data_IF_624327726324
#
_entry.id   IF_624327726324
#
_cell.length_a   1.000
_cell.length_b   1.000
_cell.length_c   1.000
_cell.angle_alpha   90.00
_cell.angle_beta   90.00
_cell.angle_gamma   90.00
#
_symmetry.space_group_name_H-M   'P 1'
#
loop_
_entity.id
_entity.type
_entity.pdbx_description
1 polymer ?
#
# COMPACT_ATOMS: atom_id res chain seq x y z
N UNK A 1 36.48 2.26 -1.55
CA UNK A 1 36.73 0.69 -1.73
C UNK A 1 36.27 -0.12 -0.48
N UNK A 2 35.10 -0.54 -0.37
CA UNK A 2 34.43 -1.00 0.60
C UNK A 2 34.78 -2.92 1.12
N UNK A 3 35.19 -2.94 1.91
CA UNK A 3 35.59 -4.43 1.95
C UNK A 3 34.84 -5.54 2.28
N UNK A 4 34.26 -6.84 1.18
CA UNK A 4 34.28 -7.56 0.37
C UNK A 4 33.04 -8.52 1.91
N UNK A 5 33.31 -8.23 3.10
CA UNK A 5 33.00 -8.93 3.64
C UNK A 5 31.33 -8.25 4.40
N UNK A 6 31.86 -6.74 4.44
CA UNK A 6 30.53 -6.15 4.86
C UNK A 6 29.58 -5.93 3.88
N UNK A 7 29.83 -6.08 2.44
CA UNK A 7 28.49 -6.01 1.47
C UNK A 7 28.06 -7.63 1.60
N UNK A 8 28.26 -8.68 2.03
CA UNK A 8 27.75 -9.98 2.21
C UNK A 8 27.44 -9.83 3.75
N UNK A 9 27.74 -8.80 4.42
CA UNK A 9 26.36 -8.75 5.75
C UNK A 9 25.62 -7.92 5.61
N UNK A 10 25.90 -6.87 4.68
CA UNK A 10 24.82 -5.98 4.54
C UNK A 10 23.75 -6.66 3.81
N UNK A 11 23.96 -7.73 2.33
CA UNK A 11 22.95 -8.22 1.79
C UNK A 11 22.19 -9.46 3.03
N UNK A 12 22.86 -9.70 3.60
CA UNK A 12 22.01 -10.98 4.51
C UNK A 12 21.51 -9.86 5.71
N UNK A 13 21.19 -8.87 5.84
CA UNK A 13 20.30 -8.08 6.68
C UNK A 13 19.37 -7.30 5.47
N UNK A 14 19.34 -7.17 4.42
CA UNK A 14 18.52 -6.63 3.47
C UNK A 14 17.25 -7.99 3.00
N UNK A 15 17.98 -9.21 2.83
CA UNK A 15 17.22 -10.48 2.98
C UNK A 15 16.45 -10.73 4.20
N UNK A 16 17.30 -10.41 5.29
CA UNK A 16 16.70 -10.61 6.61
C UNK A 16 15.30 -9.92 6.72
N UNK A 17 15.43 -8.72 6.60
CA UNK A 17 14.36 -7.65 6.64
C UNK A 17 12.87 -7.71 5.38
N UNK A 18 13.70 -8.59 4.23
CA UNK A 18 13.00 -8.86 3.13
C UNK A 18 12.15 -9.96 3.93
N UNK A 19 12.49 -10.47 4.18
CA UNK A 19 11.57 -12.02 4.60
C UNK A 19 11.02 -11.94 5.93
N UNK A 20 11.34 -11.00 6.88
CA UNK A 20 10.32 -10.91 8.22
C UNK A 20 9.01 -9.86 6.97
N UNK A 21 9.42 -8.64 6.00
CA UNK A 21 8.28 -7.98 5.66
C UNK A 21 7.20 -9.49 4.93
N UNK A 22 7.94 -10.18 3.84
CA UNK A 22 6.79 -11.75 3.82
C UNK A 22 6.32 -12.05 4.51
N UNK A 23 6.78 -12.41 5.69
CA UNK A 23 6.35 -13.49 6.71
C UNK A 23 4.88 -12.42 7.64
N UNK A 24 5.11 -11.29 8.15
CA UNK A 24 4.45 -10.46 8.33
C UNK A 24 2.90 -10.21 7.45
N UNK A 25 3.09 -9.52 5.88
CA UNK A 25 2.36 -9.81 4.90
C UNK A 25 1.89 -10.90 5.18
N UNK A 26 2.19 -12.63 4.83
CA UNK A 26 1.59 -13.41 4.82
C UNK A 26 0.69 -13.70 5.92
N UNK A 27 1.05 -13.45 6.99
CA UNK A 27 -0.11 -13.75 8.29
C UNK A 27 -0.68 -12.95 8.24
N UNK A 28 -0.74 -11.35 7.80
CA UNK A 28 -1.94 -10.51 8.07
C UNK A 28 -2.86 -11.22 6.73
N UNK A 29 -2.66 -11.43 5.63
CA UNK A 29 -3.63 -12.18 4.59
C UNK A 29 -4.58 -12.88 4.89
N UNK A 30 -3.77 -14.22 5.90
CA UNK A 30 -4.64 -15.52 6.64
C UNK A 30 -5.51 -14.84 7.52
N UNK A 31 -5.22 -13.96 8.39
CA UNK A 31 -5.66 -13.76 9.24
C UNK A 31 -6.78 -12.00 8.55
N UNK A 32 -6.82 -11.70 7.51
CA UNK A 32 -8.15 -10.99 7.10
C UNK A 32 -9.14 -12.22 6.23
N UNK A 33 -8.33 -13.25 5.81
CA UNK A 33 -8.95 -14.00 4.87
C UNK A 33 -9.89 -15.42 5.54
N UNK A 34 -9.32 -15.05 7.27
CA UNK A 34 -10.06 -15.88 8.11
C UNK A 34 -11.25 -15.09 8.59
N UNK A 35 -10.84 -13.83 8.78
CA UNK A 35 -11.95 -12.28 8.97
C UNK A 35 -12.77 -12.73 8.57
N UNK A 36 -14.06 -12.15 8.75
CA UNK A 36 -15.58 -11.56 8.30
C UNK A 36 -15.48 -10.78 7.94
N UNK A 37 -16.24 -9.86 7.15
CA UNK A 37 -16.30 -9.07 6.17
C UNK A 37 -16.39 -7.71 7.19
N UNK A 38 -15.40 -6.57 7.37
CA UNK A 38 -15.29 -5.61 8.29
C UNK A 38 -16.40 -4.66 7.54
N UNK A 39 -17.38 -4.55 8.54
CA UNK A 39 -18.60 -3.39 8.17
C UNK A 39 -17.87 -1.89 7.87
N UNK A 40 -18.17 -1.72 6.69
CA UNK A 40 -18.01 -0.28 6.27
C UNK A 40 -19.76 0.62 6.59
N UNK A 41 -19.58 1.73 7.22
CA UNK A 41 -20.37 2.64 7.12
C UNK A 41 -20.80 3.19 6.50
N UNK A 42 -22.40 3.80 6.36
CA UNK A 42 -23.82 3.38 4.87
C UNK A 42 -23.21 4.69 4.12
N UNK A 43 -22.39 5.75 4.83
CA UNK A 43 -21.42 6.78 4.07
C UNK A 43 -20.65 6.71 3.36
N UNK A 44 -20.03 5.55 3.46
CA UNK A 44 -18.55 5.38 3.20
C UNK A 44 -17.77 5.59 1.63
N UNK A 45 -18.68 5.60 1.04
CA UNK A 45 -18.39 6.42 -0.61
C UNK A 45 -18.94 7.85 -0.19
N UNK A 46 -19.18 8.59 0.67
CA UNK A 46 -19.46 9.79 0.40
C UNK A 46 -18.14 10.66 0.68
N UNK A 47 -16.34 9.98 0.79
CA UNK A 47 -15.68 10.56 0.79
C UNK A 47 -15.57 11.67 -0.60
N UNK A 48 -16.04 10.46 -1.86
CA UNK A 48 -15.54 10.64 -3.11
C UNK A 48 -15.92 12.02 -3.75
N UNK A 49 -15.24 13.05 -4.24
CA UNK A 49 -15.55 13.91 -4.64
C UNK A 49 -17.22 13.91 -5.75
N UNK A 50 -17.82 14.57 -5.94
CA UNK A 50 -19.51 14.35 -6.16
C UNK A 50 -19.39 14.92 -7.72
N UNK A 51 -18.47 16.50 -7.79
CA UNK A 51 -18.33 16.91 -8.73
C UNK A 51 -17.91 16.31 -10.24
N UNK A 52 -18.55 16.61 -11.25
CA UNK A 52 -18.38 16.49 -12.57
C UNK A 52 -17.77 18.07 -13.14
N UNK A 53 -16.30 18.13 -13.46
CA UNK A 53 -16.25 19.10 -14.25
C UNK A 53 -15.76 18.48 -15.71
N UNK A 54 -15.51 19.67 -16.54
CA UNK A 54 -14.74 19.00 -17.42
C UNK A 54 -15.43 17.49 -18.47
N UNK A 55 -16.15 16.78 -17.91
CA UNK A 55 -16.66 15.52 -18.45
C UNK A 55 -16.48 14.62 -17.60
N UNK A 56 -15.33 15.20 -16.54
CA UNK A 56 -14.82 14.01 -15.57
C UNK A 56 -15.05 13.79 -14.39
N UNK A 57 -16.13 12.98 -14.00
CA UNK A 57 -16.59 12.96 -12.77
C UNK A 57 -15.39 12.04 -11.49
N UNK A 58 -15.35 12.61 -9.89
CA UNK A 58 -15.00 12.77 -9.04
C UNK A 58 -13.50 13.86 -9.50
N UNK A 59 -13.94 15.13 -10.22
CA UNK A 59 -12.74 15.73 -11.02
C UNK A 59 -11.84 15.94 -10.22
N UNK A 60 -11.80 16.30 -8.82
CA UNK A 60 -10.51 16.75 -7.91
C UNK A 60 -9.45 15.26 -7.41
N UNK A 61 -10.30 14.57 -7.07
CA UNK A 61 -10.23 13.07 -7.20
C UNK A 61 -8.56 12.96 -7.97
N UNK A 62 -9.46 13.33 -9.07
CA UNK A 62 -8.65 12.61 -10.51
C UNK A 62 -7.28 13.77 -10.89
N UNK A 63 -7.55 15.00 -10.46
CA UNK A 63 -6.95 16.27 -10.69
C UNK A 63 -5.50 15.86 -9.68
N UNK A 64 -6.04 15.42 -8.56
CA UNK A 64 -4.70 15.33 -7.42
C UNK A 64 -4.09 14.03 -7.91
N UNK A 65 -3.96 13.31 -8.81
CA UNK A 65 -3.05 12.46 -9.54
C UNK A 65 -1.74 13.10 -10.76
N UNK A 66 -2.23 14.33 -10.68
CA UNK A 66 -1.47 14.66 -11.95
C UNK A 66 -0.27 15.15 -11.50
N UNK A 67 0.22 15.26 -10.41
CA UNK A 67 1.73 15.65 -9.61
C UNK A 67 2.91 13.55 -9.83
N UNK A 68 2.00 13.26 -10.15
CA UNK A 68 2.56 11.70 -9.87
C UNK A 68 3.03 11.55 -11.60
N UNK A 69 2.75 12.22 -12.62
CA UNK A 69 2.66 11.40 -13.71
C UNK A 69 4.15 12.38 -14.34
#
# INVERSE_FOLDING_TARGET
>A
MMKKPVMSALKKILARKGMLLIAVTAVAIIALGLHDPIPQPSGYHGFADQRSLCGVPNFADTLSNLPFL
#
